data_IF_106815331068
#
_entry.id   IF_106815331068
#
_cell.length_a   1.000
_cell.length_b   1.000
_cell.length_c   1.000
_cell.angle_alpha   90.00
_cell.angle_beta   90.00
_cell.angle_gamma   90.00
#
_symmetry.space_group_name_H-M   'P 1'
#
loop_
_entity.id
_entity.type
_entity.pdbx_description
1 polymer ?
#
# COMPACT_ATOMS: atom_id res chain seq x y z
N UNK A 1 10.88 7.70 -11.73
CA UNK A 1 12.35 7.84 -10.86
C UNK A 1 12.42 8.08 -9.24
N UNK A 2 12.19 9.68 -9.36
CA UNK A 2 12.51 10.78 -8.39
C UNK A 2 10.96 10.89 -7.40
N UNK A 3 10.34 11.29 -7.99
CA UNK A 3 9.08 11.09 -7.48
C UNK A 3 8.30 10.77 -6.57
N UNK A 4 8.20 9.09 -7.13
CA UNK A 4 8.17 8.27 -5.86
C UNK A 4 9.03 7.72 -4.80
N UNK A 5 10.31 7.94 -4.83
CA UNK A 5 11.32 7.97 -3.93
C UNK A 5 11.21 9.11 -2.66
N UNK A 6 10.53 10.37 -3.34
CA UNK A 6 10.57 11.79 -2.66
C UNK A 6 9.02 11.56 -1.30
N UNK A 7 7.98 10.97 -2.04
CA UNK A 7 6.68 10.70 -1.42
C UNK A 7 7.15 9.59 -0.33
N UNK A 8 7.57 7.95 -0.72
CA UNK A 8 8.41 7.07 0.13
C UNK A 8 8.94 8.31 1.23
N UNK A 9 10.04 8.81 0.91
CA UNK A 9 10.93 9.24 1.84
C UNK A 9 10.17 9.97 3.02
N UNK A 10 9.37 11.34 2.22
CA UNK A 10 8.37 12.14 3.29
C UNK A 10 7.68 11.67 4.23
N UNK A 11 6.89 10.53 3.43
CA UNK A 11 5.56 9.46 4.38
C UNK A 11 6.34 9.03 5.16
N UNK A 12 8.10 8.15 5.09
CA UNK A 12 7.89 7.61 6.25
C UNK A 12 8.76 8.54 7.10
N UNK A 13 9.35 9.62 6.92
CA UNK A 13 9.59 10.91 8.34
C UNK A 13 8.59 11.24 9.21
N UNK A 14 7.43 11.49 8.08
CA UNK A 14 6.15 12.08 8.73
C UNK A 14 5.68 10.99 9.47
N UNK A 15 5.66 9.97 9.04
CA UNK A 15 5.08 8.58 10.11
C UNK A 15 5.87 8.68 11.16
N UNK A 16 7.77 8.81 11.09
CA UNK A 16 8.24 8.77 12.16
C UNK A 16 8.00 10.05 13.20
N UNK A 17 8.01 11.03 13.07
CA UNK A 17 7.48 12.84 13.25
C UNK A 17 6.43 12.29 14.62
N UNK A 18 5.18 11.55 14.01
CA UNK A 18 4.19 11.56 14.58
C UNK A 18 4.14 10.32 15.51
N UNK A 19 5.18 9.64 15.90
CA UNK A 19 5.40 8.23 16.73
C UNK A 19 5.91 9.76 18.14
N UNK A 20 6.19 10.55 18.44
CA UNK A 20 6.48 11.10 19.29
C UNK A 20 7.84 10.97 20.45
N UNK A 21 8.60 10.04 20.20
CA UNK A 21 9.83 9.37 20.60
C UNK A 21 10.69 9.90 19.92
N UNK A 22 11.38 11.16 20.04
CA UNK A 22 12.93 10.86 18.94
C UNK A 22 13.96 9.62 19.09
N UNK A 23 13.62 9.26 20.40
CA UNK A 23 15.26 7.97 20.39
C UNK A 23 14.54 7.03 19.65
N UNK A 24 13.22 6.63 19.02
CA UNK A 24 12.46 5.16 18.74
C UNK A 24 12.32 6.18 16.98
N UNK A 25 12.55 7.59 16.60
CA UNK A 25 12.47 7.73 15.56
C UNK A 25 12.92 7.24 14.40
N UNK A 26 14.48 6.51 14.13
CA UNK A 26 15.22 6.34 13.27
C UNK A 26 14.51 5.19 12.81
N UNK A 27 13.90 3.77 13.97
CA UNK A 27 13.24 2.70 13.87
C UNK A 27 12.01 3.12 13.26
N UNK A 28 11.52 3.84 13.56
CA UNK A 28 10.03 4.24 13.11
C UNK A 28 10.06 4.79 11.92
N UNK A 29 10.79 5.55 11.71
CA UNK A 29 10.59 5.83 10.19
C UNK A 29 11.41 4.88 9.14
N UNK A 30 12.33 3.86 9.25
CA UNK A 30 12.39 3.00 8.71
C UNK A 30 11.21 1.71 8.33
N UNK A 31 10.73 1.62 9.50
CA UNK A 31 9.50 0.91 8.84
C UNK A 31 8.16 1.50 8.33
N UNK A 32 8.44 3.19 8.24
CA UNK A 32 7.27 3.35 7.14
C UNK A 32 8.47 3.62 5.60
N UNK A 33 9.85 3.52 5.68
CA UNK A 33 10.12 3.30 4.36
C UNK A 33 9.64 2.32 3.76
N UNK A 34 9.58 1.39 4.93
CA UNK A 34 9.05 -0.30 4.14
C UNK A 34 7.74 -0.54 3.57
N UNK A 35 7.00 0.32 4.61
CA UNK A 35 5.32 0.31 4.56
C UNK A 35 5.22 1.02 3.00
N UNK A 36 5.65 2.27 3.26
CA UNK A 36 5.93 2.89 1.64
C UNK A 36 6.03 2.67 0.66
N UNK A 37 6.92 1.70 0.34
CA UNK A 37 7.50 0.86 -0.83
C UNK A 37 6.76 -0.37 -0.73
N UNK A 38 6.46 -0.99 -0.04
CA UNK A 38 5.40 -1.79 -0.43
C UNK A 38 3.69 -1.64 -0.93
N UNK A 39 3.54 -0.36 -0.73
CA UNK A 39 1.99 0.69 -1.16
C UNK A 39 2.55 0.42 -2.80
N UNK A 40 3.53 0.93 -2.83
CA UNK A 40 3.80 1.52 -3.83
C UNK A 40 4.27 0.15 -4.51
N UNK A 41 4.66 -0.81 -4.81
CA UNK A 41 5.53 -1.92 -5.23
C UNK A 41 4.20 -3.29 -5.40
N UNK A 42 3.19 -3.08 -4.57
CA UNK A 42 2.08 -3.86 -4.52
C UNK A 42 0.91 -3.30 -5.02
N UNK A 43 0.70 -1.63 -5.42
CA UNK A 43 -0.21 -1.08 -5.66
C UNK A 43 -1.50 -1.10 -5.03
N UNK A 44 -1.47 -1.84 -3.54
CA UNK A 44 -2.19 -2.18 -2.84
C UNK A 44 -2.20 -1.58 -1.38
N UNK A 45 -2.71 -1.38 -0.42
CA UNK A 45 -2.43 -0.98 0.97
C UNK A 45 -2.30 -2.25 1.64
N UNK A 46 -2.83 -3.32 1.31
CA UNK A 46 -3.08 -4.49 2.14
C UNK A 46 -1.61 -5.24 2.58
N UNK A 47 -0.66 -4.98 1.79
CA UNK A 47 0.81 -5.33 2.29
C UNK A 47 1.11 -5.01 3.46
N UNK A 48 0.73 -3.36 3.38
CA UNK A 48 1.31 -2.74 4.42
C UNK A 48 0.59 -2.14 6.04
N UNK A 49 -0.39 -2.72 5.46
CA UNK A 49 -1.46 -2.63 6.76
C UNK A 49 -1.20 -4.36 7.50
N UNK A 50 -0.97 -5.27 7.00
CA UNK A 50 -0.95 -6.55 7.28
C UNK A 50 1.57 -6.32 7.74
N UNK A 51 1.69 -5.72 7.38
CA UNK A 51 3.46 -6.00 7.64
C UNK A 51 3.09 -4.88 8.94
N UNK A 52 2.56 -3.78 9.01
CA UNK A 52 2.36 -2.94 10.00
C UNK A 52 1.41 -3.70 11.23
N UNK A 53 0.60 -4.08 10.91
CA UNK A 53 0.01 -4.66 12.28
C UNK A 53 1.25 -6.14 12.68
N UNK A 54 1.46 -6.92 11.99
CA UNK A 54 2.61 -8.12 12.27
C UNK A 54 3.66 -7.46 13.22
N UNK A 55 3.54 -6.37 13.00
CA UNK A 55 5.26 -5.74 13.82
C UNK A 55 4.36 -5.13 15.28
N UNK A 56 3.46 -4.52 14.81
CA UNK A 56 3.00 -3.78 16.42
C UNK A 56 2.50 -5.34 17.22
N UNK A 57 1.77 -6.43 16.53
CA UNK A 57 1.36 -7.36 17.00
C UNK A 57 2.09 -8.07 18.15
N UNK A 58 3.49 -8.55 17.30
CA UNK A 58 4.64 -9.59 17.93
C UNK A 58 5.21 -8.09 18.82
N UNK A 59 5.35 -6.50 19.16
CA UNK A 59 5.87 -5.83 19.78
C UNK A 59 4.88 -5.67 21.12
N UNK A 60 3.52 -5.95 20.73
CA UNK A 60 2.59 -6.14 22.15
C UNK A 60 2.51 -7.20 22.92
N UNK A 61 2.63 -8.36 22.04
CA UNK A 61 2.78 -9.26 22.33
C UNK A 61 3.98 -9.63 23.44
N UNK A 62 5.09 -9.43 23.10
CA UNK A 62 6.37 -9.32 23.64
C UNK A 62 6.49 -8.73 25.12
N UNK A 63 5.61 -7.47 24.86
CA UNK A 63 5.05 -6.96 26.86
C UNK A 63 4.15 -7.41 27.48
N UNK A 64 3.15 -7.88 26.79
CA UNK A 64 2.13 -9.17 27.13
C UNK A 64 2.35 -10.44 27.66
N UNK A 65 3.63 -10.42 27.00
CA UNK A 65 3.41 -12.59 27.43
C UNK A 65 5.30 -12.67 26.95
N UNK A 66 6.14 -11.91 27.53
CA UNK A 66 7.74 -11.78 27.51
C UNK A 66 8.43 -13.28 27.61
N UNK A 67 7.37 -14.55 28.32
CA UNK A 67 7.87 -16.07 28.32
C UNK A 67 7.48 -16.83 27.09
N UNK A 68 6.76 -16.20 26.37
CA UNK A 68 6.73 -16.48 24.81
C UNK A 68 8.14 -16.40 23.50
N UNK A 69 8.91 -15.50 24.29
CA UNK A 69 10.47 -14.75 23.36
C UNK A 69 11.02 -15.32 24.44
N UNK A 70 11.73 -15.78 25.25
CA UNK A 70 12.40 -15.79 26.59
C UNK A 70 13.72 -17.00 25.67
N UNK A 71 12.46 -18.21 24.97
CA UNK A 71 13.51 -18.95 24.91
C UNK A 71 14.75 -18.71 23.44
N UNK A 72 14.03 -17.95 22.85
CA UNK A 72 14.21 -17.56 21.42
C UNK A 72 15.01 -16.32 21.86
N UNK A 73 15.03 -15.70 23.11
CA UNK A 73 15.89 -14.80 23.37
C UNK A 73 15.61 -13.12 22.95
N UNK A 74 14.24 -13.20 22.28
CA UNK A 74 13.09 -12.23 21.77
C UNK A 74 12.85 -11.51 23.29
N UNK A 75 13.47 -10.92 24.10
CA UNK A 75 13.22 -9.79 25.30
C UNK A 75 12.88 -8.76 24.76
N UNK A 76 12.14 -7.53 25.88
CA UNK A 76 11.53 -6.38 25.62
C UNK A 76 12.76 -5.26 25.67
N UNK A 77 13.89 -5.86 25.56
CA UNK A 77 15.27 -4.97 26.22
C UNK A 77 14.97 -4.43 26.99
N UNK A 78 14.15 -4.25 28.26
CA UNK A 78 13.66 -3.85 29.58
C UNK A 78 15.31 -4.48 30.68
N UNK A 79 15.30 -6.01 30.31
CA UNK A 79 16.55 -6.42 31.30
C UNK A 79 18.18 -6.27 30.66
N UNK A 80 18.20 -4.77 29.56
CA UNK A 80 19.17 -3.94 29.02
C UNK A 80 20.17 -5.04 28.20
N UNK A 81 19.67 -6.81 28.50
CA UNK A 81 20.20 -7.71 27.14
C UNK A 81 20.63 -7.11 25.65
N UNK A 82 21.63 -7.18 25.17
CA UNK A 82 21.88 -7.20 24.27
C UNK A 82 20.80 -8.61 23.39
N UNK A 83 20.29 -8.22 22.39
CA UNK A 83 19.54 -9.60 21.02
C UNK A 83 20.25 -10.21 20.94
N UNK A 84 20.70 -11.71 21.10
CA UNK A 84 21.18 -12.82 20.63
C UNK A 84 21.37 -12.98 18.92
N UNK A 85 23.08 -12.54 18.53
CA UNK A 85 23.31 -12.40 17.32
C UNK A 85 22.67 -13.42 16.33
N UNK A 86 22.48 -14.34 16.54
CA UNK A 86 21.31 -15.66 15.81
C UNK A 86 20.32 -15.41 15.50
N UNK A 87 19.52 -15.20 16.61
CA UNK A 87 18.22 -13.87 15.87
C UNK A 87 18.36 -12.93 15.53
N UNK A 88 19.30 -12.45 15.29
CA UNK A 88 19.51 -10.76 15.38
C UNK A 88 19.77 -11.14 13.31
N UNK A 89 20.61 -12.27 13.49
CA UNK A 89 20.94 -12.47 11.21
C UNK A 89 19.95 -13.43 10.91
N UNK A 90 19.01 -14.20 11.59
CA UNK A 90 18.05 -14.63 10.92
C UNK A 90 17.16 -14.02 10.84
N UNK A 91 16.43 -12.75 11.50
CA UNK A 91 15.88 -11.91 11.73
C UNK A 91 15.87 -11.13 10.09
N UNK A 92 17.21 -10.49 10.51
CA UNK A 92 17.89 -9.63 9.23
C UNK A 92 17.55 -10.78 7.36
N UNK A 93 17.82 -11.73 7.37
CA UNK A 93 17.88 -13.16 6.59
C UNK A 93 16.14 -12.95 6.01
N UNK A 94 15.55 -13.28 7.32
CA UNK A 94 13.88 -13.61 6.83
C UNK A 94 13.63 -12.15 5.91
N UNK A 95 14.01 -10.52 6.45
CA UNK A 95 13.79 -9.35 6.22
C UNK A 95 13.75 -9.25 4.66
N UNK A 96 15.49 -9.42 4.35
CA UNK A 96 16.38 -9.57 3.12
C UNK A 96 15.29 -10.27 2.32
N UNK A 97 15.14 -11.76 2.66
CA UNK A 97 14.11 -12.53 1.83
C UNK A 97 12.87 -11.75 1.07
N UNK A 98 12.30 -11.63 2.27
CA UNK A 98 10.91 -10.82 2.04
C UNK A 98 11.20 -9.24 1.11
N UNK A 99 12.21 -8.44 1.27
CA UNK A 99 12.16 -7.59 0.41
C UNK A 99 12.44 -7.83 -1.05
N UNK A 100 13.43 -8.80 -1.02
CA UNK A 100 13.73 -9.67 -2.25
C UNK A 100 12.17 -9.76 -3.18
N UNK A 101 11.48 -10.86 -2.51
CA UNK A 101 10.55 -11.43 -2.93
C UNK A 101 9.67 -10.46 -3.61
N UNK A 102 9.35 -9.17 -2.72
CA UNK A 102 8.99 -8.04 -3.23
C UNK A 102 9.02 -6.79 -3.92
N UNK A 103 10.29 -7.42 -4.35
CA UNK A 103 11.05 -6.23 -5.44
C UNK A 103 10.92 -7.39 -7.05
N UNK A 104 10.31 -8.68 -7.03
CA UNK A 104 10.04 -9.41 -7.90
C UNK A 104 8.81 -8.91 -8.77
N UNK A 105 8.61 -8.13 -10.18
CA UNK A 105 7.73 -7.49 -10.39
C UNK A 105 6.56 -8.55 -10.67
N UNK A 106 5.37 -8.32 -10.08
CA UNK A 106 4.23 -8.66 -10.40
C UNK A 106 3.63 -8.23 -11.80
N UNK A 107 4.16 -9.31 -12.53
CA UNK A 107 2.83 -9.31 -13.91
C UNK A 107 1.99 -8.15 -14.30
N UNK A 108 2.07 -6.97 -14.96
CA UNK A 108 0.70 -5.70 -14.69
C UNK A 108 -0.42 -6.23 -15.13
N UNK A 109 -1.35 -6.88 -14.86
CA UNK A 109 -2.54 -7.01 -15.89
C UNK A 109 -2.60 -5.47 -16.90
N UNK A 110 -2.23 -4.44 -16.66
CA UNK A 110 -1.95 -3.61 -17.48
C UNK A 110 -1.19 -4.34 -19.08
N UNK A 111 -0.30 -4.82 -18.82
CA UNK A 111 0.11 -6.16 -19.97
C UNK A 111 -0.33 -6.56 -20.64
N UNK A 112 -2.00 -6.95 -20.66
CA UNK A 112 -2.79 -7.55 -21.78
C UNK A 112 -2.74 -6.63 -22.81
N UNK A 113 -2.49 -7.62 -23.81
CA UNK A 113 -2.26 -6.63 -25.23
C UNK A 113 -3.63 -6.06 -25.66
N UNK A 114 -3.67 -4.65 -25.76
CA UNK A 114 -4.83 -3.69 -26.21
C UNK A 114 -6.24 -4.68 -26.88
N UNK A 115 -6.22 -5.37 -27.34
CA UNK A 115 -6.75 -6.53 -28.12
C UNK A 115 -7.90 -7.48 -26.95
N UNK A 116 -6.99 -7.75 -25.83
CA UNK A 116 -8.03 -8.35 -24.83
C UNK A 116 -8.77 -7.81 -24.12
N UNK A 117 -8.88 -6.57 -23.69
CA UNK A 117 -9.55 -5.66 -23.23
C UNK A 117 -10.81 -4.91 -23.96
N UNK A 118 -10.41 -4.96 -25.42
CA UNK A 118 -11.54 -4.42 -25.91
C UNK A 118 -12.30 -5.30 -26.02
N UNK A 119 -12.67 -7.04 -26.85
CA UNK A 119 -13.77 -7.58 -26.27
C UNK A 119 -14.34 -8.12 -25.34
N UNK A 120 -14.18 -7.63 -24.06
CA UNK A 120 -14.83 -7.87 -22.87
C UNK A 120 -15.79 -6.96 -22.90
N UNK A 121 -15.96 -5.45 -23.13
CA UNK A 121 -16.78 -4.82 -23.54
C UNK A 121 -17.26 -4.69 -24.48
N UNK A 122 -18.57 -5.57 -24.69
CA UNK A 122 -19.19 -4.47 -26.04
C UNK A 122 -19.41 -3.30 -25.60
N UNK A 123 -19.00 -2.12 -26.75
CA UNK A 123 -19.39 -0.91 -27.07
C UNK A 123 -21.07 -1.28 -27.03
N UNK A 124 -21.44 -0.27 -26.31
CA UNK A 124 -23.48 -0.90 -26.11
C UNK A 124 -23.49 0.76 -27.44
N UNK A 125 -23.74 0.28 -28.60
CA UNK A 125 -23.85 0.75 -29.19
C UNK A 125 -25.34 2.42 -29.19
N UNK A 126 -24.58 3.99 -29.02
CA UNK A 126 -25.12 4.61 -28.75
C UNK A 126 -26.63 4.37 -29.81
N UNK A 127 -27.91 4.55 -29.20
CA UNK A 127 -29.00 4.27 -29.03
C UNK A 127 -29.19 5.26 -30.01
N UNK A 128 -29.80 5.06 -31.52
CA UNK A 128 -30.53 5.84 -32.58
C UNK A 128 -31.17 6.74 -31.50
N UNK A 129 -30.93 8.25 -31.59
CA UNK A 129 -31.36 9.69 -30.81
C UNK A 129 -32.50 9.52 -32.19
N UNK A 130 -33.68 9.43 -31.40
CA UNK A 130 -34.89 9.83 -32.29
C UNK A 130 -34.90 11.43 -32.31
N UNK A 131 -34.81 11.91 -33.59
CA UNK A 131 -34.84 13.28 -33.81
C UNK A 131 -36.09 13.87 -32.91
N UNK A 132 -37.26 15.14 -32.30
CA UNK A 132 -37.73 15.45 -31.89
C UNK A 132 -38.58 15.91 -32.93
N UNK A 133 -39.92 15.29 -33.15
CA UNK A 133 -40.77 15.98 -34.09
C UNK A 133 -40.75 17.57 -34.58
N UNK A 134 -40.86 17.63 -35.43
CA UNK A 134 -41.23 19.15 -35.27
C UNK A 134 -42.45 19.33 -35.79
N UNK A 135 -42.97 20.61 -34.82
CA UNK A 135 -44.08 20.99 -35.00
C UNK A 135 -44.49 21.88 -35.96
N UNK A 136 -45.65 21.52 -36.88
CA UNK A 136 -45.87 22.18 -37.90
C UNK A 136 -46.91 23.81 -37.61
N UNK A 137 -46.11 25.04 -37.53
CA UNK A 137 -46.46 26.35 -37.01
C UNK A 137 -48.09 26.61 -37.55
N UNK A 138 -48.62 26.83 -36.84
CA UNK A 138 -49.97 27.13 -37.25
C UNK A 138 -49.79 28.64 -37.65
N UNK A 139 -50.29 28.63 -38.56
CA UNK A 139 -50.50 30.43 -39.91
C UNK A 139 -51.63 30.82 -39.18
N UNK A 140 -51.61 31.81 -38.29
CA UNK A 140 -53.04 33.25 -37.55
C UNK A 140 -52.85 33.83 -39.07
N UNK A 141 -54.39 33.89 -39.65
CA UNK A 141 -54.83 34.98 -40.03
C UNK A 141 -55.43 35.86 -39.70
N UNK A 142 -55.71 37.54 -39.88
CA UNK A 142 -56.77 38.00 -39.74
C UNK A 142 -56.50 38.48 -38.80
N UNK A 143 -56.84 40.26 -38.20
CA UNK A 143 -57.33 41.08 -39.35
C UNK A 143 -56.54 42.74 -38.42
N UNK A 144 -56.35 43.69 -39.37
CA UNK A 144 -56.98 44.93 -39.49
C UNK A 144 -56.65 45.57 -38.71
#
# INVERSE_FOLDING_TARGET
GRRKWTAILVSAAVFGVFHFFLFKFAVTAGLGLVLGYLCWQSRSLFPAILAHFLHNAIGTLQIVRPTWFEPIGLTNGADGGAIPASVTVVGLGVFLTGLILTAVPMRQADDAPDGLAAERFPQRSPATAHPPSREPATSNPRTR
#
